data_IF_694039319826
#
_entry.id   IF_694039319826
#
_cell.length_a   1.000
_cell.length_b   1.000
_cell.length_c   1.000
_cell.angle_alpha   90.00
_cell.angle_beta   90.00
_cell.angle_gamma   90.00
#
_symmetry.space_group_name_H-M   'P 1'
#
loop_
_entity.id
_entity.type
_entity.pdbx_description
1 polymer ?
#
# COMPACT_ATOMS: atom_id res chain seq x y z
N UNK A 1 5.13 -22.32 18.18
CA UNK A 1 5.88 -21.43 18.24
C UNK A 1 6.42 -20.69 19.69
N UNK A 2 7.14 -20.89 20.41
CA UNK A 2 7.57 -19.81 21.33
C UNK A 2 7.37 -18.53 20.98
N UNK A 3 6.27 -18.08 21.37
CA UNK A 3 5.68 -16.78 21.52
C UNK A 3 6.27 -15.76 21.81
N UNK A 4 7.24 -15.95 22.80
CA UNK A 4 7.93 -14.67 23.61
C UNK A 4 8.62 -13.56 22.70
N UNK A 5 9.38 -14.65 21.30
CA UNK A 5 10.23 -13.17 20.73
C UNK A 5 9.35 -12.55 19.66
N UNK A 6 7.84 -12.82 18.84
CA UNK A 6 7.36 -12.74 18.34
C UNK A 6 6.38 -11.05 18.94
N UNK A 7 6.70 -10.79 20.63
CA UNK A 7 5.77 -9.49 20.61
C UNK A 7 7.13 -8.62 21.74
N UNK A 8 8.09 -9.18 21.01
CA UNK A 8 9.12 -8.47 21.38
C UNK A 8 9.73 -7.20 20.67
N UNK A 9 10.54 -5.88 20.90
CA UNK A 9 10.76 -5.03 20.20
C UNK A 9 11.93 -5.14 18.76
N UNK A 10 11.51 -4.76 17.96
CA UNK A 10 12.38 -4.97 16.91
C UNK A 10 13.27 -3.71 16.40
N UNK A 11 13.88 -2.87 16.13
CA UNK A 11 14.43 -1.87 14.88
C UNK A 11 14.27 -2.30 13.72
N UNK A 12 13.61 -1.56 12.77
CA UNK A 12 13.27 -1.88 11.28
C UNK A 12 13.70 -0.52 11.02
N UNK A 13 14.73 -0.58 9.76
CA UNK A 13 15.09 1.18 9.53
C UNK A 13 15.17 2.10 10.48
N UNK A 14 14.35 2.78 10.61
CA UNK A 14 14.57 4.36 11.89
C UNK A 14 13.45 3.64 12.61
N UNK A 15 12.60 2.94 12.32
CA UNK A 15 11.43 2.90 13.26
C UNK A 15 11.87 1.79 14.27
N UNK A 16 11.64 2.05 15.40
CA UNK A 16 11.49 0.87 16.44
C UNK A 16 10.05 0.67 16.74
N UNK A 17 9.73 -0.95 16.67
CA UNK A 17 8.57 -1.53 16.55
C UNK A 17 8.44 -2.27 18.26
N UNK A 18 6.80 -2.45 18.34
CA UNK A 18 6.87 -3.12 19.66
C UNK A 18 6.85 -4.48 19.56
N UNK A 19 5.99 -4.80 18.39
CA UNK A 19 6.10 -6.75 18.11
C UNK A 19 6.49 -6.83 16.56
N UNK A 20 6.52 -7.97 16.19
CA UNK A 20 7.51 -8.27 15.30
C UNK A 20 6.15 -9.09 14.06
N UNK A 21 5.03 -9.01 14.85
CA UNK A 21 3.77 -9.30 13.08
C UNK A 21 3.86 -8.07 12.39
N UNK A 22 3.67 -8.27 11.04
CA UNK A 22 3.69 -7.39 9.63
C UNK A 22 2.32 -7.34 8.87
N UNK A 23 2.10 -6.68 8.45
CA UNK A 23 0.77 -6.88 7.49
C UNK A 23 1.91 -6.88 6.53
N UNK A 24 1.65 -8.01 5.65
CA UNK A 24 2.00 -7.89 4.24
C UNK A 24 1.29 -7.03 3.34
N UNK A 25 2.27 -6.83 2.21
CA UNK A 25 1.01 -6.16 0.93
C UNK A 25 0.31 -7.25 0.63
N UNK A 26 -0.83 -6.32 0.48
CA UNK A 26 -2.14 -7.45 0.05
C UNK A 26 -2.67 -6.75 -1.30
N UNK A 27 -2.53 -6.44 -2.21
CA UNK A 27 -3.75 -5.46 -2.82
C UNK A 27 -5.05 -6.13 -2.84
N UNK A 28 -5.79 -5.21 -2.79
CA UNK A 28 -7.78 -5.23 -2.48
C UNK A 28 -8.15 -4.39 -4.00
N UNK A 29 -8.02 -4.47 -4.60
CA UNK A 29 -8.95 -3.53 -5.73
C UNK A 29 -10.03 -2.67 -5.53
N UNK A 30 -9.93 -1.61 -4.06
CA UNK A 30 -10.67 -0.76 -3.70
C UNK A 30 -10.43 0.58 -3.86
N UNK A 31 -9.53 1.29 -4.69
CA UNK A 31 -9.32 2.43 -5.05
C UNK A 31 -10.30 2.73 -5.65
N UNK A 32 -10.90 4.13 -5.78
CA UNK A 32 -11.68 4.49 -7.19
C UNK A 32 -10.99 4.59 -8.41
N UNK A 33 -11.84 4.85 -9.34
CA UNK A 33 -11.42 4.49 -10.75
C UNK A 33 -10.63 4.79 -11.77
N UNK A 34 -9.86 6.62 -10.68
CA UNK A 34 -8.74 7.32 -10.52
C UNK A 34 -7.55 6.68 -9.78
N UNK A 35 -7.74 5.87 -9.60
CA UNK A 35 -6.76 4.96 -8.30
C UNK A 35 -6.23 5.53 -7.55
N UNK A 36 -7.42 6.56 -7.20
CA UNK A 36 -7.36 7.44 -5.52
C UNK A 36 -7.95 6.79 -4.03
N UNK A 37 -6.88 6.58 -3.27
CA UNK A 37 -7.68 5.75 -1.84
C UNK A 37 -8.81 6.30 -1.99
N UNK A 38 -10.03 6.01 -0.95
CA UNK A 38 -11.22 6.50 -0.81
C UNK A 38 -10.79 6.00 1.18
N UNK A 39 -12.55 6.45 1.54
CA UNK A 39 -12.61 6.17 3.03
C UNK A 39 -12.57 4.61 3.20
N UNK A 40 -12.78 3.70 2.39
CA UNK A 40 -12.91 2.23 2.55
C UNK A 40 -10.85 1.70 3.15
N UNK A 41 -10.50 2.47 2.40
CA UNK A 41 -8.78 2.34 2.52
C UNK A 41 -8.13 2.72 3.82
N UNK A 42 -9.01 3.91 4.04
CA UNK A 42 -9.02 4.55 5.10
C UNK A 42 -9.17 3.48 6.46
N UNK A 43 -10.71 3.08 6.76
CA UNK A 43 -11.25 2.62 7.11
C UNK A 43 -10.19 0.87 7.50
N UNK A 44 -9.99 0.49 6.44
CA UNK A 44 -9.52 -0.65 6.36
C UNK A 44 -7.81 -0.88 7.10
N UNK A 45 -6.69 0.13 6.81
CA UNK A 45 -5.46 0.53 7.20
C UNK A 45 -6.13 0.59 8.99
N UNK A 46 -6.31 1.56 9.10
CA UNK A 46 -6.92 2.05 10.70
C UNK A 46 -7.53 0.39 11.28
N UNK A 47 -8.40 -0.60 10.89
CA UNK A 47 -8.81 -1.50 11.46
C UNK A 47 -7.30 -2.38 11.64
N UNK A 48 -6.36 -2.45 11.29
CA UNK A 48 -5.15 -3.01 10.94
C UNK A 48 -4.00 -2.70 11.65
N UNK A 49 -3.97 -1.29 12.23
CA UNK A 49 -3.54 -0.96 12.58
C UNK A 49 -3.32 -1.14 13.92
N UNK A 50 -1.68 -1.41 14.75
CA UNK A 50 -1.87 -1.33 16.10
C UNK A 50 -0.73 -0.83 16.48
N UNK A 51 -0.84 -0.57 17.70
CA UNK A 51 0.40 0.82 18.39
C UNK A 51 2.31 -0.40 18.13
N UNK A 52 3.03 0.67 17.24
CA UNK A 52 3.97 0.15 17.19
C UNK A 52 4.28 -1.67 16.41
N UNK A 53 3.45 -1.21 15.54
CA UNK A 53 3.03 -2.40 14.41
C UNK A 53 3.56 -1.82 13.41
N UNK A 54 4.20 -2.64 12.18
CA UNK A 54 4.15 -2.60 10.83
C UNK A 54 3.68 -3.16 10.06
N UNK A 55 3.04 -1.61 8.96
CA UNK A 55 2.17 -2.02 8.15
C UNK A 55 2.73 -1.76 6.54
N UNK A 56 2.37 -2.82 5.22
CA UNK A 56 2.89 -2.33 4.07
C UNK A 56 1.58 -2.61 3.08
N UNK A 57 1.58 -1.04 2.63
CA UNK A 57 0.37 -1.01 2.05
C UNK A 57 -0.12 -2.07 0.81
N UNK A 58 -0.98 -2.18 0.01
CA UNK A 58 -1.82 -2.75 -1.23
C UNK A 58 -0.54 -2.08 -2.32
N UNK A 59 -0.16 -3.22 -3.20
CA UNK A 59 0.39 -2.82 -4.78
C UNK A 59 0.05 -1.53 -4.96
N UNK A 60 1.25 -0.48 -5.25
CA UNK A 60 0.47 1.25 -5.60
C UNK A 60 1.66 1.15 -6.95
N UNK A 61 0.96 1.70 -7.73
CA UNK A 61 1.67 2.15 -8.98
C UNK A 61 2.57 3.52 -8.99
N UNK A 62 3.59 3.32 -9.79
CA UNK A 62 4.44 4.24 -9.57
C UNK A 62 4.02 5.42 -10.91
N UNK A 63 3.43 5.17 -11.87
CA UNK A 63 3.13 5.64 -13.02
C UNK A 63 1.91 5.00 -13.79
N UNK A 64 0.86 6.15 -14.86
CA UNK A 64 -0.07 5.64 -15.20
C UNK A 64 0.05 4.10 -16.39
N UNK A 65 1.01 4.25 -16.69
CA UNK A 65 1.74 3.30 -17.63
C UNK A 65 2.71 1.62 -16.94
N UNK A 66 3.06 2.46 -15.55
CA UNK A 66 3.46 0.62 -14.57
C UNK A 66 2.34 -0.08 -14.14
N UNK A 67 0.85 0.28 -14.56
CA UNK A 67 -0.31 0.02 -13.99
C UNK A 67 -1.10 -0.89 -15.04
N UNK A 68 -2.19 -1.34 -14.68
CA UNK A 68 -2.97 -2.31 -15.27
C UNK A 68 -4.18 -3.14 -14.70
N UNK A 69 -3.96 -3.04 -13.84
CA UNK A 69 -5.36 -3.31 -12.74
C UNK A 69 -6.43 -2.33 -12.00
N UNK A 70 -7.09 -2.44 -12.57
CA UNK A 70 -8.67 -1.34 -11.87
C UNK A 70 -8.79 -1.51 -10.53
N UNK A 71 -9.00 -0.45 -9.80
CA UNK A 71 -9.37 0.06 -8.89
C UNK A 71 -7.66 -0.69 -7.91
N UNK A 72 -6.74 -0.99 -8.47
CA UNK A 72 -5.32 -0.66 -7.59
C UNK A 72 -5.18 0.67 -7.13
N UNK A 73 -4.22 0.90 -6.11
CA UNK A 73 -4.08 2.56 -5.86
C UNK A 73 -2.77 3.05 -6.74
N UNK A 74 -2.35 4.54 -7.08
CA UNK A 74 -1.55 4.82 -7.88
C UNK A 74 -0.60 6.13 -6.88
N UNK A 75 0.76 6.59 -6.74
CA UNK A 75 1.11 6.79 -6.30
C UNK A 75 1.83 8.41 -7.41
N UNK A 76 1.47 8.28 -8.35
CA UNK A 76 2.23 9.53 -9.22
C UNK A 76 1.59 10.96 -9.36
N UNK A 77 0.22 10.95 -8.91
CA UNK A 77 -0.68 12.14 -9.15
C UNK A 77 -0.89 12.77 -7.53
N UNK A 78 -1.46 14.37 -7.45
CA UNK A 78 -1.42 15.02 -6.08
C UNK A 78 -2.77 14.06 -5.52
N UNK A 79 -3.56 13.98 -5.95
CA UNK A 79 -5.27 13.41 -5.42
C UNK A 79 -4.99 12.15 -4.73
N UNK A 80 -4.00 11.24 -5.69
CA UNK A 80 -3.31 9.79 -4.82
C UNK A 80 -3.29 9.88 -3.95
N UNK A 81 -1.45 11.23 -3.45
CA UNK A 81 -0.91 12.08 -2.41
C UNK A 81 -2.39 12.30 -1.75
N UNK A 82 -3.00 13.02 -1.58
CA UNK A 82 -3.89 13.17 -0.96
C UNK A 82 -4.67 12.34 -0.20
N UNK A 83 -5.17 11.07 -1.31
CA UNK A 83 -5.47 10.27 -0.64
C UNK A 83 -5.07 9.86 0.17
N UNK A 84 -3.74 9.47 0.03
CA UNK A 84 -2.88 8.20 1.07
C UNK A 84 -2.26 8.80 2.23
N UNK A 85 -2.54 10.81 2.11
CA UNK A 85 -2.28 11.19 3.66
C UNK A 85 -3.06 10.53 4.36
N UNK A 86 -4.36 10.60 4.27
CA UNK A 86 -6.06 10.18 5.20
C UNK A 86 -5.49 8.93 5.62
N UNK A 87 -4.88 7.93 4.47
CA UNK A 87 -4.52 6.68 4.91
C UNK A 87 -3.46 6.97 6.18
N UNK A 88 -2.03 7.21 5.84
CA UNK A 88 -0.80 7.26 6.68
C UNK A 88 -1.71 7.96 7.83
N UNK A 89 -2.38 9.18 8.11
CA UNK A 89 -2.72 9.84 9.17
C UNK A 89 -3.29 9.40 10.14
N UNK A 90 -4.02 8.54 9.62
CA UNK A 90 -5.17 7.06 10.67
C UNK A 90 -4.68 6.07 11.08
N UNK A 91 -2.95 5.46 10.36
CA UNK A 91 -2.22 4.39 10.99
C UNK A 91 -1.35 5.29 11.78
N UNK A 92 -0.91 6.44 11.64
CA UNK A 92 0.03 7.40 12.32
C UNK A 92 -0.57 7.16 13.81
N UNK A 93 -1.81 7.48 13.56
CA UNK A 93 -3.09 8.10 14.65
C UNK A 93 -3.08 6.43 15.59
N UNK A 94 -2.93 5.34 15.23
CA UNK A 94 -2.97 4.19 15.74
C UNK A 94 -1.51 3.93 16.60
N UNK A 95 -0.56 4.70 16.49
CA UNK A 95 0.72 4.28 16.62
C UNK A 95 1.54 3.60 16.13
N UNK A 96 1.29 2.93 14.75
CA UNK A 96 2.10 2.13 13.90
C UNK A 96 2.30 2.89 12.74
N UNK A 97 3.67 1.76 12.21
CA UNK A 97 4.35 2.42 11.25
C UNK A 97 3.26 1.99 9.65
N UNK A 98 3.28 2.71 8.76
CA UNK A 98 3.36 2.26 7.62
C UNK A 98 4.50 2.77 6.38
N UNK A 99 4.79 1.14 5.49
CA UNK A 99 5.41 1.78 4.27
C UNK A 99 4.45 1.35 3.00
N UNK A 100 5.06 2.09 1.60
CA UNK A 100 4.33 2.16 0.35
C UNK A 100 5.07 0.94 -0.35
N UNK A 101 4.36 -0.06 -0.92
CA UNK A 101 4.78 -0.67 -2.03
C UNK A 101 4.83 -0.23 -3.33
N UNK A 102 5.62 0.47 -4.01
CA UNK A 102 6.47 0.83 -5.17
C UNK A 102 6.17 -0.01 -6.10
N UNK A 103 5.49 -0.33 -7.15
CA UNK A 103 4.56 -1.35 -7.98
C UNK A 103 4.83 -0.77 -9.63
N UNK A 104 5.32 -1.89 -10.80
CA UNK A 104 5.19 -2.00 -11.84
C UNK A 104 5.38 -3.06 -12.06
N UNK A 105 3.96 -3.37 -12.55
CA UNK A 105 3.70 -5.11 -13.48
C UNK A 105 3.89 -5.72 -14.49
N UNK A 106 4.92 -4.73 -15.20
CA UNK A 106 5.80 -5.17 -16.05
C UNK A 106 4.23 -6.60 -17.27
N UNK A 107 5.29 -7.28 -17.71
CA UNK A 107 4.56 -8.14 -18.53
C UNK A 107 3.60 -8.80 -17.95
N UNK A 108 3.18 -8.58 -16.84
CA UNK A 108 1.99 -9.37 -15.87
C UNK A 108 0.59 -8.57 -16.56
N UNK A 109 1.03 -6.67 -17.48
CA UNK A 109 0.08 -6.25 -17.63
C UNK A 109 -0.43 -6.82 -18.89
N UNK A 110 -1.54 -6.49 -19.11
CA UNK A 110 -2.60 -6.14 -20.39
C UNK A 110 -2.54 -4.91 -21.16
N UNK A 111 -2.39 -5.18 -22.57
CA UNK A 111 -2.67 -3.65 -23.27
C UNK A 111 -4.43 -3.59 -22.77
N UNK A 112 -5.07 -4.32 -23.28
CA UNK A 112 -6.47 -4.42 -23.02
C UNK A 112 -7.06 -2.91 -21.42
N UNK A 113 -6.00 -3.25 -20.43
CA UNK A 113 -6.17 -2.36 -19.62
C UNK A 113 -5.26 -1.09 -19.26
N UNK A 114 -4.41 -0.87 -20.06
CA UNK A 114 -3.63 0.13 -20.26
C UNK A 114 -3.98 1.52 -21.37
N UNK A 115 -3.67 2.70 -21.05
CA UNK A 115 -4.90 3.95 -21.85
C UNK A 115 -4.27 3.82 -23.75
N UNK A 116 -5.29 3.88 -24.67
CA UNK A 116 -5.21 3.75 -25.31
C UNK A 116 -4.37 2.02 -26.34
N UNK A 117 -4.93 1.00 -25.52
CA UNK A 117 -4.34 -0.40 -25.54
C UNK A 117 -2.65 -0.19 -25.66
N UNK A 118 -2.44 0.69 -25.23
CA UNK A 118 -0.59 0.54 -25.13
C UNK A 118 0.03 -0.81 -24.97
N UNK A 119 0.96 -1.65 -24.90
CA UNK A 119 1.75 -2.44 -24.72
C UNK A 119 1.91 -1.77 -23.71
N UNK A 120 2.23 -3.25 -22.50
CA UNK A 120 2.82 -2.71 -21.39
C UNK A 120 4.30 -2.55 -21.12
N UNK A 121 4.86 -2.44 -20.65
CA UNK A 121 6.62 -1.99 -20.42
C UNK A 121 6.84 -3.37 -19.80
N UNK A 122 7.89 -3.69 -20.50
CA UNK A 122 9.08 -5.18 -19.67
C UNK A 122 9.74 -5.04 -20.98
N UNK A 123 11.35 -5.75 -20.14
CA UNK A 123 12.54 -6.19 -20.52
C UNK A 123 12.17 -6.91 -21.93
#
# INVERSE_FOLDING_TARGET
MSSKTLFTPIKIGNHELEHRVVLAPVTRFRANLDAVPNDLLVEYYTQRASKGGLLITEATFIDRLAGGYKQAPGIYNKEQIEGWKKVTDSVHAKGAVIFLQLWHIGRAGSSLLNPNAMRSLAP
#
